data_IF_817977874852
#
_entry.id   IF_817977874852
#
_cell.length_a   1.000
_cell.length_b   1.000
_cell.length_c   1.000
_cell.angle_alpha   90.00
_cell.angle_beta   90.00
_cell.angle_gamma   90.00
#
_symmetry.space_group_name_H-M   'P 1'
#
loop_
_entity.id
_entity.type
_entity.pdbx_description
1 polymer ?
#
# COMPACT_ATOMS: atom_id res chain seq x y z
N UNK A 1 -7.32 -27.56 -12.18
CA UNK A 1 -8.40 -26.53 -10.97
C UNK A 1 -7.53 -25.59 -10.46
N UNK A 2 -8.41 -24.07 -10.27
CA UNK A 2 -7.75 -23.08 -9.53
C UNK A 2 -8.67 -23.45 -8.13
N UNK A 3 -7.84 -24.06 -7.14
CA UNK A 3 -8.35 -24.26 -5.88
C UNK A 3 -7.97 -22.62 -4.95
N UNK A 4 -8.75 -22.21 -4.53
CA UNK A 4 -8.36 -21.07 -3.86
C UNK A 4 -7.98 -21.30 -2.64
N UNK A 5 -6.95 -20.52 -2.09
CA UNK A 5 -5.88 -20.99 -1.07
C UNK A 5 -6.35 -21.33 0.31
N UNK A 6 -5.76 -22.10 1.37
CA UNK A 6 -6.74 -22.11 2.59
C UNK A 6 -6.88 -20.86 3.71
N UNK A 7 -7.75 -21.18 3.95
CA UNK A 7 -9.06 -19.72 4.91
C UNK A 7 -7.51 -18.75 5.88
N UNK A 8 -7.57 -18.08 5.93
CA UNK A 8 -6.71 -16.36 6.80
C UNK A 8 -7.56 -16.50 7.58
N UNK A 9 -6.92 -16.41 9.11
CA UNK A 9 -7.24 -16.03 10.05
C UNK A 9 -6.67 -15.29 10.77
N UNK A 10 -6.88 -13.71 10.95
CA UNK A 10 -6.18 -12.66 11.45
C UNK A 10 -5.78 -12.91 12.93
N UNK A 11 -4.22 -13.15 13.18
CA UNK A 11 -3.36 -13.32 14.43
C UNK A 11 -3.13 -11.99 15.26
N UNK A 12 -3.70 -10.98 14.72
CA UNK A 12 -3.11 -9.45 15.67
C UNK A 12 -3.27 -8.46 14.25
N UNK A 13 -4.40 -7.47 14.77
CA UNK A 13 -4.11 -6.16 14.35
C UNK A 13 -3.43 -4.80 15.12
N UNK A 14 -2.61 -4.47 15.11
CA UNK A 14 -1.82 -2.74 15.36
C UNK A 14 -2.18 -1.97 14.55
N UNK A 15 -2.62 -0.79 14.73
CA UNK A 15 -2.69 0.44 14.05
C UNK A 15 -1.58 1.09 13.52
N UNK A 16 -0.93 1.83 12.91
CA UNK A 16 0.12 2.27 12.23
C UNK A 16 0.09 3.47 11.92
N UNK A 17 0.75 4.62 12.11
CA UNK A 17 1.25 5.72 11.80
C UNK A 17 1.25 5.95 10.41
N UNK A 18 0.60 7.15 9.79
CA UNK A 18 0.92 7.13 8.21
C UNK A 18 1.77 7.85 7.45
N UNK A 19 2.79 7.95 8.30
CA UNK A 19 4.21 8.40 7.74
C UNK A 19 4.65 6.74 7.52
N UNK A 20 4.50 5.68 8.78
CA UNK A 20 5.15 4.67 8.28
C UNK A 20 4.64 3.66 7.43
N UNK A 21 3.05 3.94 6.91
CA UNK A 21 2.41 3.45 5.83
C UNK A 21 3.29 3.77 4.97
N UNK A 22 2.76 4.88 4.25
CA UNK A 22 3.18 5.87 3.23
C UNK A 22 4.92 4.97 2.71
N UNK A 23 5.86 4.64 3.60
CA UNK A 23 7.10 4.73 3.35
C UNK A 23 7.08 2.82 2.63
N UNK A 24 6.53 2.21 3.87
CA UNK A 24 5.91 0.97 3.54
C UNK A 24 5.39 0.30 2.17
N UNK A 25 4.38 1.26 2.03
CA UNK A 25 3.48 0.92 0.35
C UNK A 25 5.27 1.13 -0.34
N UNK A 26 5.52 2.17 0.07
CA UNK A 26 6.84 2.93 -1.56
C UNK A 26 7.62 1.64 -1.45
N UNK A 27 8.27 1.01 -0.69
CA UNK A 27 8.84 -0.05 -0.89
C UNK A 27 8.32 -1.72 -1.19
N UNK A 28 6.95 -1.52 -1.25
CA UNK A 28 6.12 -2.64 -1.75
C UNK A 28 5.57 -2.38 -2.89
N UNK A 29 5.50 -1.00 -3.63
CA UNK A 29 5.49 -0.49 -4.91
C UNK A 29 6.47 -1.09 -5.87
N UNK A 30 7.53 -0.70 -5.27
CA UNK A 30 9.13 -0.85 -6.04
C UNK A 30 9.23 -2.44 -5.91
N UNK A 31 9.37 -2.71 -5.08
CA UNK A 31 8.95 -4.29 -5.45
C UNK A 31 8.51 -5.40 -5.97
N UNK A 32 6.75 -4.86 -5.83
CA UNK A 32 6.12 -5.40 -6.68
C UNK A 32 6.08 -4.86 -8.39
N UNK A 33 6.45 -3.51 -8.90
CA UNK A 33 6.80 -3.49 -10.27
C UNK A 33 7.87 -4.56 -10.75
N UNK A 34 9.26 -4.63 -10.15
CA UNK A 34 9.97 -5.49 -10.09
C UNK A 34 9.41 -7.40 -10.83
N UNK A 35 8.68 -7.61 -9.70
CA UNK A 35 7.81 -8.94 -10.01
C UNK A 35 6.96 -8.99 -11.28
N UNK A 36 6.10 -7.70 -11.11
CA UNK A 36 4.95 -8.22 -11.87
C UNK A 36 5.56 -7.42 -13.38
N UNK A 37 6.80 -7.10 -13.94
CA UNK A 37 7.20 -6.95 -14.81
C UNK A 37 7.47 -8.60 -15.37
N UNK A 38 7.76 -9.24 -14.78
CA UNK A 38 8.51 -10.73 -14.69
C UNK A 38 6.76 -11.84 -15.11
N UNK A 39 5.78 -11.57 -14.46
CA UNK A 39 4.79 -12.19 -14.63
C UNK A 39 3.96 -11.38 -16.01
N UNK A 40 4.00 -12.30 -17.03
CA UNK A 40 3.27 -11.70 -18.19
C UNK A 40 1.28 -11.27 -18.08
N UNK A 41 1.36 -10.14 -18.12
CA UNK A 41 0.15 -9.51 -18.21
C UNK A 41 0.10 -8.75 -16.71
N UNK A 42 0.89 -7.41 -15.97
CA UNK A 42 0.84 -6.80 -15.26
C UNK A 42 0.22 -6.25 -15.02
N UNK A 43 -0.33 -6.46 -13.97
CA UNK A 43 -1.82 -6.33 -13.33
C UNK A 43 -1.68 -4.36 -12.78
N UNK A 44 -2.11 -3.61 -13.78
CA UNK A 44 -1.85 -1.92 -14.06
C UNK A 44 -2.77 -1.29 -12.68
N UNK A 45 -3.94 -1.74 -12.97
CA UNK A 45 -5.05 -1.53 -12.31
C UNK A 45 -4.25 -1.70 -10.18
N UNK A 46 -3.40 -2.30 -9.52
CA UNK A 46 -2.96 -2.90 -8.81
C UNK A 46 -2.14 -1.86 -8.59
N UNK A 47 -1.50 -1.74 -9.22
CA UNK A 47 -0.17 -0.16 -8.94
C UNK A 47 -1.03 0.83 -8.90
N UNK A 48 -1.80 1.40 -9.99
CA UNK A 48 -2.41 2.52 -9.58
C UNK A 48 -3.16 2.70 -8.54
N UNK A 49 -3.93 1.55 -7.67
CA UNK A 49 -4.80 1.55 -6.76
C UNK A 49 -3.35 2.32 -5.46
N UNK A 50 -2.40 1.68 -5.87
CA UNK A 50 -1.27 1.54 -4.69
C UNK A 50 -0.47 3.28 -4.46
N UNK A 51 -0.37 3.35 -5.92
CA UNK A 51 0.05 4.98 -5.95
C UNK A 51 -0.82 5.69 -5.29
N UNK A 52 -2.71 5.93 -5.60
CA UNK A 52 -3.61 6.77 -5.17
C UNK A 52 -3.48 6.51 -3.56
N UNK A 53 -3.41 5.24 -2.82
CA UNK A 53 -3.33 5.29 -1.66
C UNK A 53 -2.36 6.20 -1.27
N UNK A 54 -0.91 5.88 -1.41
CA UNK A 54 0.31 6.33 -1.16
C UNK A 54 0.15 8.15 -0.83
N UNK A 55 -0.53 8.38 -2.20
CA UNK A 55 -0.65 10.07 -2.12
C UNK A 55 -1.55 10.25 -0.96
N UNK A 56 -2.87 9.74 -0.76
CA UNK A 56 -3.76 9.83 0.25
C UNK A 56 -3.37 9.74 1.78
N UNK A 57 -1.99 9.02 1.89
CA UNK A 57 -1.38 9.35 3.33
C UNK A 57 -0.23 10.15 3.31
N UNK A 58 -0.22 10.94 2.19
CA UNK A 58 1.08 12.00 2.22
C UNK A 58 0.13 12.95 2.55
N UNK A 59 -0.74 13.38 1.89
CA UNK A 59 -2.01 14.86 2.21
C UNK A 59 -2.31 14.49 3.38
N UNK A 60 -2.98 13.29 3.82
CA UNK A 60 -3.26 13.18 5.24
C UNK A 60 -2.24 13.42 6.30
N UNK A 61 -0.88 13.48 6.36
CA UNK A 61 -0.10 13.64 6.86
C UNK A 61 0.02 15.39 6.62
N UNK A 62 -0.04 15.98 5.99
CA UNK A 62 0.29 17.27 5.47
C UNK A 62 -0.86 18.33 6.07
N UNK A 63 -2.39 17.44 5.92
CA UNK A 63 -3.26 18.34 6.72
C UNK A 63 -3.14 17.89 8.29
N UNK A 64 -2.61 16.88 8.88
CA UNK A 64 -2.56 16.99 9.88
C UNK A 64 -1.29 17.79 10.18
N UNK A 65 -0.48 17.76 9.97
CA UNK A 65 0.89 18.95 10.38
C UNK A 65 0.40 20.07 10.12
N UNK A 66 -0.32 20.43 9.29
CA UNK A 66 -1.01 21.80 8.93
C UNK A 66 -1.76 22.00 10.20
N UNK A 67 -2.92 21.29 11.08
CA UNK A 67 -3.51 21.75 12.02
C UNK A 67 -3.17 21.72 13.29
N UNK A 68 -2.13 21.28 13.23
CA UNK A 68 -1.07 21.45 14.39
C UNK A 68 -0.63 22.56 14.39
N UNK A 69 -0.37 23.17 13.67
CA UNK A 69 0.29 24.37 13.54
C UNK A 69 -0.33 25.83 13.43
N UNK A 70 -1.52 25.93 13.61
CA UNK A 70 -2.78 26.44 13.92
C UNK A 70 -3.01 26.63 15.02
#
# INVERSE_FOLDING_TARGET
PLVPPMRIQPTASTPMPAAKAAKTLDAFITAFGERSQAAEGGSTAVTVQLQKLKDALIEEREHVQNAKCA
#
